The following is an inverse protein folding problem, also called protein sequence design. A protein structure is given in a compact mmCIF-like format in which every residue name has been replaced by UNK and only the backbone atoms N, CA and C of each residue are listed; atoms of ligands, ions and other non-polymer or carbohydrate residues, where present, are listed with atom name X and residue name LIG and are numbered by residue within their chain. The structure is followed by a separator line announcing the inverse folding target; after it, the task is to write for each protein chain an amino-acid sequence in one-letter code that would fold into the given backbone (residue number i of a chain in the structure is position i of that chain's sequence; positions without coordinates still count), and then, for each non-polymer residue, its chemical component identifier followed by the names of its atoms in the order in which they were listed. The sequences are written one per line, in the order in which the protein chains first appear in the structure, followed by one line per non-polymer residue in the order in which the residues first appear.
data_IF_096475391471
#
_entry.id   IF_096475391471
#
_cell.length_a   1.000
_cell.length_b   1.000
_cell.length_c   1.000
_cell.angle_alpha   90.00
_cell.angle_beta   90.00
_cell.angle_gamma   90.00
#
_symmetry.space_group_name_H-M   'P 1'
#
loop_
_entity.id
_entity.type
_entity.pdbx_description
1 polymer ?
#
# COMPACT_ATOMS: atom_id res chain seq x y z
N UNK A 1 -4.62 -23.72 2.72
CA UNK A 1 -4.03 -22.48 2.23
C UNK A 1 -3.84 -21.41 3.20
N UNK A 2 -3.24 -21.00 3.56
CA UNK A 2 -2.80 -20.03 4.94
C UNK A 2 -2.74 -18.70 4.26
N UNK A 3 -3.60 -17.93 5.21
CA UNK A 3 -3.60 -15.78 4.23
C UNK A 3 -2.89 -15.52 4.75
N UNK A 4 -2.05 -15.29 3.77
CA UNK A 4 -0.85 -14.31 3.96
C UNK A 4 -1.42 -12.63 4.45
N UNK A 5 -0.81 -12.19 5.32
CA UNK A 5 -1.52 -10.81 5.57
C UNK A 5 -0.06 -9.85 5.43
N UNK A 6 -0.56 -8.76 4.79
CA UNK A 6 0.33 -7.60 4.44
C UNK A 6 -0.17 -6.23 4.34
N UNK A 7 0.92 -5.40 5.55
CA UNK A 7 0.57 -4.03 5.87
C UNK A 7 1.18 -3.26 5.16
N UNK A 8 0.32 -2.65 4.69
CA UNK A 8 0.86 -1.13 3.98
C UNK A 8 1.22 -0.18 4.45
N UNK A 9 2.13 0.55 4.69
CA UNK A 9 2.77 1.71 5.88
C UNK A 9 2.77 2.94 4.41
N UNK A 10 2.15 3.99 5.03
CA UNK A 10 2.70 5.59 4.38
C UNK A 10 2.85 6.71 5.85
N UNK A 11 3.02 7.55 5.68
CA UNK A 11 2.62 8.82 6.65
C UNK A 11 1.33 9.25 6.97
N UNK A 12 0.78 9.77 5.85
CA UNK A 12 -0.47 10.02 6.34
C UNK A 12 -1.43 9.10 5.88
N UNK A 13 -0.86 7.71 5.55
CA UNK A 13 -2.73 7.12 5.69
C UNK A 13 -4.00 7.62 4.89
N UNK A 14 -3.79 8.41 3.81
CA UNK A 14 -5.14 8.95 3.33
C UNK A 14 -4.97 8.60 1.67
N UNK A 15 -3.89 8.32 1.34
CA UNK A 15 -4.13 7.79 -0.05
C UNK A 15 -2.90 6.27 -0.40
N UNK A 16 -1.94 6.34 -0.78
CA UNK A 16 -1.07 5.66 -1.32
C UNK A 16 -1.56 4.00 -0.78
N UNK A 17 -1.18 4.00 0.67
CA UNK A 17 -1.44 2.76 1.60
C UNK A 17 -2.92 2.66 1.55
N UNK A 18 -4.08 3.30 1.76
CA UNK A 18 -5.65 3.21 1.38
C UNK A 18 -5.81 2.30 -0.17
N UNK A 19 -5.25 2.76 -1.28
CA UNK A 19 -5.29 2.32 -2.05
C UNK A 19 -4.43 1.02 -2.50
N UNK A 20 -3.50 0.87 -1.87
CA UNK A 20 -2.84 -0.34 -1.85
C UNK A 20 -3.59 -1.56 -0.98
N UNK A 21 -4.18 -1.37 0.34
CA UNK A 21 -4.77 -2.27 1.04
C UNK A 21 -5.98 -2.86 0.59
N UNK A 22 -6.93 -1.21 -0.14
CA UNK A 22 -8.24 -1.88 -0.63
C UNK A 22 -8.20 -2.80 -1.74
N UNK A 23 -7.19 -2.08 -2.95
CA UNK A 23 -6.87 -3.33 -3.99
C UNK A 23 -6.34 -4.68 -4.19
N UNK A 24 -5.43 -4.81 -2.90
CA UNK A 24 -5.12 -5.89 -2.37
C UNK A 24 -6.27 -7.19 -1.90
N UNK A 25 -6.94 -6.34 -1.07
CA UNK A 25 -8.20 -7.60 -0.49
C UNK A 25 -9.18 -7.37 -1.52
N UNK A 26 -9.29 -6.91 -2.83
CA UNK A 26 -10.25 -6.78 -3.82
C UNK A 26 -9.69 -8.07 -5.24
N UNK A 27 -8.34 -7.83 -5.31
CA UNK A 27 -7.65 -8.86 -5.94
C UNK A 27 -7.04 -9.65 -5.55
N UNK A 28 -6.60 -10.33 -4.41
CA UNK A 28 -5.69 -10.87 -3.90
C UNK A 28 -6.89 -11.42 -2.94
N UNK A 29 -8.23 -11.29 -2.80
CA UNK A 29 -9.62 -12.48 -2.41
C UNK A 29 -9.21 -13.98 -2.17
N UNK A 30 -9.31 -14.23 -0.64
CA UNK A 30 -9.17 -16.26 -0.18
C UNK A 30 -7.49 -15.97 -0.18
N UNK A 31 -6.79 -15.06 -0.77
CA UNK A 31 -5.27 -15.21 -0.65
C UNK A 31 -4.27 -14.50 0.53
N UNK A 32 -4.94 -13.25 0.55
CA UNK A 32 -4.30 -12.25 0.85
C UNK A 32 -5.52 -11.29 1.58
N UNK A 33 -5.00 -10.94 3.03
CA UNK A 33 -5.78 -9.94 3.92
C UNK A 33 -4.60 -8.38 4.18
N UNK A 34 -5.22 -7.79 3.58
CA UNK A 34 -4.29 -6.27 3.95
C UNK A 34 -4.86 -5.43 4.62
N UNK A 35 -3.42 -4.56 5.38
CA UNK A 35 -4.18 -3.51 6.34
C UNK A 35 -3.53 -2.34 5.51
N UNK A 36 -3.72 -0.96 6.30
CA UNK A 36 -2.87 0.33 6.13
C UNK A 36 -3.12 0.83 7.50
N UNK A 37 -1.88 1.58 7.50
CA UNK A 37 -2.02 2.49 8.61
C UNK A 37 -0.65 3.72 8.21
N UNK A 38 -0.72 4.64 9.55
CA UNK A 38 0.47 5.51 9.07
C UNK A 38 0.91 5.93 10.32
N UNK A 39 1.87 6.68 10.24
CA UNK A 39 2.79 7.13 11.42
C UNK A 39 2.09 8.03 12.22
N UNK A 40 1.77 9.09 11.19
CA UNK A 40 0.68 10.79 11.79
C UNK A 40 -0.76 10.61 10.77
N UNK A 41 -1.44 9.96 11.16
CA UNK A 41 -2.27 9.44 10.39
C UNK A 41 -3.47 11.05 10.04
N UNK A 42 -3.58 11.21 8.45
CA UNK A 42 -4.37 12.64 8.79
C UNK A 42 -6.01 12.42 9.43
N UNK A 43 -6.40 11.29 9.48
CA UNK A 43 -7.57 11.58 10.05
C UNK A 43 -8.95 11.42 8.90
N UNK A 44 -8.51 11.20 8.05
CA UNK A 44 -9.90 10.70 6.94
C UNK A 44 -8.55 10.43 5.90
N UNK A 45 -9.51 9.96 5.04
CA UNK A 45 -9.10 9.03 3.59
C UNK A 45 -9.14 10.12 2.52
N UNK A 46 -8.35 10.46 1.60
CA UNK A 46 -8.42 11.67 0.28
C UNK A 46 -9.56 11.26 -0.32
N UNK A 47 -10.40 11.78 -0.43
CA UNK A 47 -11.43 11.81 -1.94
C UNK A 47 -11.26 11.40 -3.34
N UNK A 48 -10.30 11.39 -3.62
CA UNK A 48 -9.81 11.24 -5.06
C UNK A 48 -9.20 10.22 -4.92
N UNK A 49 -8.66 9.45 -3.54
CA UNK A 49 -8.71 7.96 -3.57
C UNK A 49 -9.70 6.94 -3.82
N UNK A 50 -10.56 7.51 -2.90
CA UNK A 50 -12.43 6.99 -3.06
C UNK A 50 -12.58 7.05 -4.08
N UNK A 51 -12.79 7.91 -4.89
CA UNK A 51 -13.28 7.77 -6.43
C UNK A 51 -12.57 7.21 -7.26
N UNK A 52 -10.69 6.92 -7.24
CA UNK A 52 -10.31 6.46 -7.72
C UNK A 52 -10.95 4.65 -7.79
N UNK A 53 -10.62 4.45 -6.53
CA UNK A 53 -11.23 2.51 -5.71
C UNK A 53 -12.98 2.50 -6.48
N UNK A 54 -13.75 3.57 -6.13
CA UNK A 54 -15.08 3.49 -6.84
C UNK A 54 -14.99 3.20 -8.68
N UNK A 55 -14.09 4.11 -9.36
CA UNK A 55 -14.25 3.87 -10.84
C UNK A 55 -13.65 2.47 -10.81
N UNK A 56 -12.77 1.51 -10.19
CA UNK A 56 -12.02 0.55 -9.95
C UNK A 56 -12.81 -0.68 -10.15
N UNK A 57 -13.88 0.08 -9.83
CA UNK A 57 -15.26 -1.48 -8.73
C UNK A 57 -14.59 -1.66 -7.78
N UNK A 58 -13.69 -1.45 -6.69
CA UNK A 58 -13.32 -1.80 -5.51
C UNK A 58 -14.24 -1.00 -4.26
N UNK A 59 -13.99 -1.94 -3.47
CA UNK A 59 -15.31 -1.53 -2.08
C UNK A 59 -14.77 -0.33 -1.07
N UNK A 60 -14.95 0.91 -1.08
CA UNK A 60 -14.68 2.03 -0.27
C UNK A 60 -14.95 1.67 1.38
N UNK A 61 -16.42 0.48 1.41
CA UNK A 61 -16.63 0.48 2.80
C UNK A 61 -15.46 -0.31 3.72
N UNK A 62 -15.60 0.36 4.99
CA UNK A 62 -14.92 0.51 6.32
C UNK A 62 -13.40 0.90 5.92
N UNK A 63 -13.11 1.69 4.81
CA UNK A 63 -12.06 2.30 4.59
C UNK A 63 -11.81 3.45 5.99
N UNK A 64 -10.60 3.65 6.15
CA UNK A 64 -10.19 4.70 7.19
C UNK A 64 -8.80 5.11 8.06
N UNK A 65 -8.48 6.13 7.50
CA UNK A 65 -6.98 6.50 8.30
C UNK A 65 -6.43 6.44 9.33
N UNK A 66 -5.75 5.34 9.73
CA UNK A 66 -5.63 5.39 11.33
C UNK A 66 -3.88 5.29 11.54
N UNK A 67 -3.76 5.17 12.85
CA UNK A 67 -2.13 5.28 13.27
C UNK A 67 -1.65 3.62 13.31
N UNK A 68 0.18 2.86 12.83
CA UNK A 68 0.44 2.02 12.91
C UNK A 68 -0.04 1.76 14.32
N UNK A 69 -0.03 2.22 15.39
CA UNK A 69 -0.24 1.64 16.59
C UNK A 69 -1.10 0.96 16.93
N UNK A 70 -1.99 0.59 16.26
CA UNK A 70 -3.15 -0.58 16.23
C UNK A 70 -2.83 -1.14 15.97
N UNK A 71 -1.59 -1.83 15.39
CA UNK A 71 -0.78 -3.01 14.61
C UNK A 71 0.28 -3.30 15.59
N UNK A 72 0.43 -2.70 16.75
CA UNK A 72 1.20 -3.10 17.79
C UNK A 72 0.41 -3.45 19.25
N UNK A 73 1.59 -4.28 20.11
CA UNK A 73 0.79 -4.27 21.41
C UNK A 73 0.32 -5.72 21.40
N UNK A 74 0.10 -6.37 22.93
CA UNK A 74 0.00 -7.81 22.71
C UNK A 74 -1.21 -8.35 22.08
N UNK A 75 -2.14 -7.64 21.60
CA UNK A 75 -3.32 -8.16 20.95
C UNK A 75 -3.54 -8.03 19.62
N UNK A 76 -2.31 -7.37 18.84
CA UNK A 76 -2.20 -7.03 17.39
C UNK A 76 -2.03 -8.64 16.37
N UNK A 77 -2.92 -8.57 15.19
CA UNK A 77 -2.34 -9.44 14.26
C UNK A 77 -1.07 -9.31 14.01
N UNK A 78 -0.13 -10.62 13.50
CA UNK A 78 1.08 -10.84 12.90
C UNK A 78 1.23 -10.34 11.37
N UNK A 79 2.02 -9.97 11.33
CA UNK A 79 2.04 -9.74 9.86
C UNK A 79 3.16 -10.40 9.15
N UNK A 80 2.97 -11.46 7.75
CA UNK A 80 3.93 -12.00 6.64
C UNK A 80 4.99 -11.23 6.32
N UNK A 81 3.96 -9.50 5.16
CA UNK A 81 5.07 -8.58 5.16
C UNK A 81 4.75 -7.34 5.53
N UNK A 82 5.22 -6.63 5.70
CA UNK A 82 5.01 -4.79 5.70
C UNK A 82 5.69 -4.22 4.58
N UNK A 83 4.86 -3.21 3.86
CA UNK A 83 5.48 -2.63 2.75
C UNK A 83 5.15 -1.14 3.41
N UNK A 84 6.44 -0.66 2.89
CA UNK A 84 6.57 0.72 3.03
C UNK A 84 6.05 1.61 1.80
N UNK A 85 5.07 2.44 1.42
CA UNK A 85 4.70 3.21 -0.31
C UNK A 85 5.10 4.77 -0.27
N UNK A 86 5.86 4.92 0.79
CA UNK A 86 6.72 6.71 0.43
C UNK A 86 7.68 6.61 1.31
N UNK A 87 8.36 7.53 0.73
CA UNK A 87 10.43 7.07 1.60
C UNK A 87 10.06 7.98 2.50
N UNK A 88 9.31 8.53 3.54
CA UNK A 88 9.38 9.15 4.47
C UNK A 88 9.00 7.85 5.73
N UNK A 89 7.71 7.21 5.55
CA UNK A 89 7.86 6.02 6.08
C UNK A 89 8.45 5.17 5.63
N UNK A 90 9.45 5.07 4.98
CA UNK A 90 10.50 4.33 4.94
C UNK A 90 11.83 4.37 5.33
N UNK A 91 11.99 5.58 5.80
CA UNK A 91 12.67 6.34 6.49
C UNK A 91 12.38 6.41 7.78
N UNK A 92 11.44 6.62 8.52
CA UNK A 92 11.19 6.03 9.70
C UNK A 92 11.16 5.18 11.03
N UNK A 93 11.73 5.46 12.14
CA UNK A 93 11.98 4.50 12.74
C UNK A 93 10.43 3.45 12.80
N UNK A 94 10.46 2.09 12.52
CA UNK A 94 9.35 1.40 12.63
C UNK A 94 8.97 0.85 13.95
N UNK A 95 7.88 1.07 14.46
CA UNK A 95 7.58 0.31 15.78
C UNK A 95 7.36 -1.50 15.60
N UNK A 96 7.51 -2.05 16.56
CA UNK A 96 8.01 -3.81 16.39
C UNK A 96 6.32 -4.12 16.16
N UNK A 97 6.22 -4.63 15.16
CA UNK A 97 5.14 -5.26 14.60
C UNK A 97 5.38 -7.17 15.00
N UNK A 98 3.94 -7.53 15.25
CA UNK A 98 4.04 -9.25 15.26
C UNK A 98 4.44 -9.81 14.60
N UNK A 99 5.03 -10.55 14.64
CA UNK A 99 5.44 -12.02 13.92
C UNK A 99 6.87 -12.07 12.71
N UNK A 100 7.47 -12.78 12.34
CA UNK A 100 8.55 -12.92 11.74
C UNK A 100 8.21 -12.12 10.17
N UNK A 101 8.45 -11.05 9.72
CA UNK A 101 7.33 -10.31 8.51
C UNK A 101 8.92 -10.02 7.61
N UNK A 102 8.26 -9.88 6.46
CA UNK A 102 9.70 -9.52 5.71
C UNK A 102 9.18 -7.70 5.32
N UNK A 103 9.98 -6.83 5.40
CA UNK A 103 10.11 -5.83 5.36
C UNK A 103 10.53 -5.29 3.49
N UNK A 104 9.69 -4.65 2.79
CA UNK A 104 9.81 -3.97 1.71
C UNK A 104 9.57 -2.47 1.49
N UNK A 105 10.29 -1.86 0.45
CA UNK A 105 10.01 -0.14 0.21
C UNK A 105 9.55 -0.87 -1.37
N UNK A 106 8.09 -0.09 -1.83
CA UNK A 106 7.53 0.23 -2.79
C UNK A 106 7.44 1.27 -3.09
N UNK A 107 8.14 2.81 -2.95
CA UNK A 107 8.07 4.03 -3.32
C UNK A 107 7.31 4.06 -4.06
N UNK A 108 6.14 5.26 -4.09
CA UNK A 108 5.18 5.78 -4.94
C UNK A 108 5.31 7.68 -5.16
N UNK A 109 5.37 8.45 -5.52
CA UNK A 109 4.99 9.90 -5.34
C UNK A 109 3.70 9.86 -4.95
N UNK A 110 3.60 10.93 -4.10
CA UNK A 110 2.23 11.66 -3.48
C UNK A 110 1.47 12.33 -4.44
N UNK A 111 0.23 11.98 -4.67
CA UNK A 111 -0.57 12.27 -5.90
C UNK A 111 -1.34 13.42 -4.93
N UNK A 112 -1.38 13.54 -3.61
CA UNK A 112 -2.25 14.52 -2.69
C UNK A 112 -0.97 16.16 -3.17
N UNK A 113 -0.14 15.76 -3.47
CA UNK A 113 0.78 16.86 -3.95
C UNK A 113 0.57 17.82 -5.36
N UNK A 114 -0.29 16.77 -5.86
CA UNK A 114 -0.87 17.52 -7.34
C UNK A 114 -1.34 18.77 -7.42
N UNK A 115 -0.55 19.82 -8.08
CA UNK A 115 -1.79 20.77 -8.52
C UNK A 115 -2.58 20.99 -9.78
N UNK A 116 -3.27 21.16 -10.04
CA UNK A 116 -4.40 21.21 -11.54
C UNK A 116 -5.80 21.35 -11.30
N UNK A 117 -6.23 21.37 -11.99
CA UNK A 117 -7.53 20.99 -12.25
C UNK A 117 -8.24 19.44 -11.59
N UNK A 118 -9.41 19.29 -11.61
CA UNK A 118 -9.93 17.99 -11.59
C UNK A 118 -9.82 17.06 -12.11
N UNK A 119 -9.33 17.27 -13.24
CA UNK A 119 -9.13 16.24 -14.47
C UNK A 119 -7.42 15.49 -14.18
N UNK A 120 -6.45 16.47 -14.06
CA UNK A 120 -5.14 16.65 -13.60
C UNK A 120 -5.33 15.84 -12.32
N UNK A 121 -5.72 16.21 -11.54
CA UNK A 121 -5.63 15.20 -10.16
C UNK A 121 -6.42 14.06 -10.02
N UNK A 122 -7.25 13.86 -10.84
CA UNK A 122 -8.10 12.40 -11.13
C UNK A 122 -7.09 11.33 -11.98
N UNK A 123 -6.18 11.74 -12.52
CA UNK A 123 -5.69 11.64 -13.90
C UNK A 123 -4.15 10.75 -12.69
N UNK A 124 -3.80 11.59 -11.79
CA UNK A 124 -2.66 11.53 -10.82
C UNK A 124 -3.10 9.92 -10.17
N UNK A 125 -4.35 10.36 -9.31
CA UNK A 125 -4.47 9.20 -8.49
C UNK A 125 -5.02 7.85 -9.71
N UNK A 126 -4.94 7.86 -10.54
CA UNK A 126 -5.22 7.12 -11.58
C UNK A 126 -4.18 6.45 -12.01
N UNK A 127 -2.53 7.11 -12.16
CA UNK A 127 -1.38 6.80 -12.48
C UNK A 127 -0.84 5.86 -11.41
N UNK A 128 -1.36 6.66 -10.21
CA UNK A 128 -0.58 5.60 -8.85
C UNK A 128 -1.11 4.85 -8.66
N UNK A 129 -2.78 4.50 -8.90
CA UNK A 129 -3.76 3.36 -8.47
C UNK A 129 -3.09 2.14 -9.69
N UNK A 130 -2.63 2.62 -11.15
CA UNK A 130 -2.44 1.74 -12.08
C UNK A 130 -0.92 1.09 -11.90
N UNK A 131 0.33 1.59 -10.81
CA UNK A 131 1.26 1.05 -10.59
C UNK A 131 0.68 0.01 -9.53
N UNK A 132 0.49 0.55 -8.41
CA UNK A 132 -0.06 -0.36 -7.76
C UNK A 132 -0.74 -1.82 -7.79
N UNK A 133 -1.66 -1.60 -8.75
CA UNK A 133 -2.18 -2.50 -9.41
C UNK A 133 -1.28 -3.37 -10.35
N UNK A 134 -0.72 -3.09 -11.21
CA UNK A 134 0.64 -4.34 -11.66
C UNK A 134 1.26 -4.30 -10.63
N UNK A 135 2.11 -4.03 -9.42
CA UNK A 135 2.57 -5.14 -8.62
C UNK A 135 2.04 -5.87 -8.01
N UNK A 136 0.58 -5.31 -7.23
CA UNK A 136 -0.19 -6.16 -6.43
C UNK A 136 -0.47 -7.50 -7.76
N UNK A 137 -0.81 -7.45 -8.38
CA UNK A 137 -0.90 -8.77 -9.76
C UNK A 137 0.32 -9.65 -9.53
N UNK A 138 1.55 -8.85 -9.49
CA UNK A 138 2.43 -9.80 -9.54
C UNK A 138 2.77 -10.53 -8.51
N UNK A 139 2.40 -9.65 -7.12
CA UNK A 139 2.53 -9.84 -5.71
C UNK A 139 1.65 -11.24 -5.67
N UNK A 140 0.31 -11.05 -6.29
CA UNK A 140 -0.67 -12.32 -6.13
C UNK A 140 -0.34 -13.74 -7.19
N UNK A 141 0.45 -13.60 -8.10
CA UNK A 141 1.04 -14.40 -8.83
C UNK A 141 2.45 -15.08 -8.18
N UNK A 142 2.75 -15.09 -7.45
CA UNK A 142 4.16 -15.44 -6.46
C UNK A 142 3.35 -16.42 -5.69
N UNK A 143 4.10 -17.92 -5.56
CA UNK A 143 4.08 -18.71 -4.65
C UNK A 143 4.71 -18.42 -3.55
N UNK A 144 3.70 -17.89 -2.50
CA UNK A 144 4.23 -16.90 -1.38
C UNK A 144 4.43 -18.56 -0.42
N UNK A 145 3.70 -19.07 -0.25
CA UNK A 145 3.95 -20.17 0.82
C UNK A 145 5.08 -20.96 0.02
N UNK A 146 5.86 -21.12 -0.79
CA UNK A 146 6.60 -21.98 -1.15
C UNK A 146 7.92 -21.59 -1.21
N UNK A 147 7.73 -19.90 -0.97
CA UNK A 147 9.32 -19.25 -1.37
C UNK A 147 10.14 -19.04 0.67
N UNK A 148 11.26 -19.39 -0.04
CA UNK A 148 12.36 -19.00 1.65
C UNK A 148 11.82 -17.56 1.97
N UNK A 149 12.38 -17.09 2.90
CA UNK A 149 12.15 -15.37 3.21
C UNK A 149 12.83 -14.60 2.44
N UNK A 150 13.87 -15.20 2.36
CA UNK A 150 15.51 -14.23 1.24
C UNK A 150 14.76 -14.12 -0.27
N UNK A 151 14.02 -15.70 -1.15
CA UNK A 151 13.58 -15.59 -1.73
C UNK A 151 12.81 -14.51 -2.29
N UNK A 152 11.53 -14.58 -1.13
CA UNK A 152 10.06 -13.49 -1.25
C UNK A 152 10.87 -12.11 -1.30
N UNK A 153 11.38 -12.08 -0.27
CA UNK A 153 12.47 -10.41 0.07
C UNK A 153 12.82 -10.53 -1.59
N UNK A 154 13.36 -11.29 -2.18
CA UNK A 154 14.22 -10.74 -3.59
C UNK A 154 13.21 -10.62 -4.72
N UNK A 155 11.91 -11.49 -4.57
CA UNK A 155 10.72 -11.44 -5.37
C UNK A 155 10.24 -10.44 -5.37
N UNK A 156 9.99 -9.63 -4.06
CA UNK A 156 9.10 -8.09 -3.69
C UNK A 156 9.57 -7.18 -4.02
N UNK A 157 11.41 -7.25 -4.07
CA UNK A 157 11.79 -6.08 -4.78
C UNK A 157 12.14 -6.15 -5.81
N UNK A 158 12.09 -7.22 -6.79
CA UNK A 158 12.23 -7.37 -8.22
C UNK A 158 10.97 -6.58 -8.54
N UNK A 159 9.74 -6.80 -8.05
CA UNK A 159 8.50 -6.07 -8.93
C UNK A 159 8.15 -5.19 -8.96
N UNK A 160 8.64 -4.43 -7.14
CA UNK A 160 9.34 -2.72 -7.76
C UNK A 160 9.78 -2.57 -8.68
N UNK A 161 11.42 -3.08 -9.00
CA UNK A 161 12.29 -2.69 -10.24
C UNK A 161 11.75 -2.80 -11.30
N UNK A 162 10.42 -3.64 -11.45
CA UNK A 162 9.68 -4.35 -13.19
C UNK A 162 8.66 -2.95 -13.27
N UNK A 163 7.97 -2.80 -12.06
CA UNK A 163 7.01 -1.39 -12.35
C UNK A 163 7.49 -0.49 -12.05
N UNK A 164 8.59 0.23 -11.51
CA UNK A 164 8.89 1.50 -11.27
C UNK A 164 7.78 2.63 -11.29
N UNK A 165 8.16 3.56 -9.92
CA UNK A 165 6.84 4.72 -9.93
C UNK A 165 7.07 5.57 -11.30
N UNK A 166 6.11 6.00 -11.88
CA UNK A 166 5.88 7.22 -12.38
C UNK A 166 6.00 8.43 -12.20
N UNK A 167 6.26 9.70 -12.49
CA UNK A 167 6.41 10.82 -12.15
C UNK A 167 4.77 11.30 -12.88
N UNK A 168 4.25 12.04 -11.86
CA UNK A 168 3.02 12.88 -11.68
C UNK A 168 3.25 14.18 -12.51
N UNK A 169 2.30 14.40 -13.39
CA UNK A 169 1.97 15.87 -13.75
C UNK A 169 1.57 16.31 -12.86
N UNK A 170 1.62 17.88 -12.67
CA UNK A 170 1.41 18.95 -12.16
C UNK A 170 2.01 18.53 -10.32
N UNK A 171 2.99 17.87 -10.03
CA UNK A 171 3.21 17.59 -8.83
C UNK A 171 4.04 18.62 -8.35
N UNK A 172 3.95 18.87 -7.24
CA UNK A 172 5.02 20.31 -6.88
C UNK A 172 6.23 19.64 -6.45
N UNK A 173 7.31 20.97 -6.85
CA UNK A 173 8.30 20.51 -6.55
C UNK A 173 9.07 20.94 -5.32
#
# INVERSE_FOLDING_TARGET
MKTTRVLFLCTGNSSRSILSAATLNHLGKDLFIAYSAGSQPAGYVNPNALRELTKQGISIEGLRSKSWDEFTGPDAVPMDIVITVCDSAAAETCPVFFGDFIRVHWGLPDPTFVRGDDSVIAEAFHRTQSVITQRLQALIALPVESLSPERLQSELNAISDRYPAVELVGAAV
#
